data_IF_989358711775
#
_entry.id   IF_989358711775
#
_cell.length_a   1.000
_cell.length_b   1.000
_cell.length_c   1.000
_cell.angle_alpha   90.00
_cell.angle_beta   90.00
_cell.angle_gamma   90.00
#
_symmetry.space_group_name_H-M   'P 1'
#
loop_
_entity.id
_entity.type
_entity.pdbx_description
1 polymer ?
#
# COMPACT_ATOMS: atom_id res chain seq x y z
N UNK A 1 11.46 14.19 -24.06
CA UNK A 1 12.00 14.35 -22.70
C UNK A 1 11.12 14.15 -21.86
N UNK A 2 10.94 13.56 -20.65
CA UNK A 2 9.43 13.01 -20.21
C UNK A 2 10.31 14.03 -19.10
N UNK A 3 9.11 15.16 -18.49
CA UNK A 3 10.08 15.88 -17.27
C UNK A 3 9.42 15.02 -16.38
N UNK A 4 10.84 14.83 -15.59
CA UNK A 4 10.94 13.60 -14.13
C UNK A 4 10.11 14.58 -13.10
N UNK A 5 9.02 14.08 -12.89
CA UNK A 5 7.95 14.63 -12.02
C UNK A 5 8.08 13.96 -10.52
N UNK A 6 8.57 15.36 -9.66
CA UNK A 6 9.11 15.73 -8.48
C UNK A 6 8.18 14.59 -7.05
N UNK A 7 8.76 13.82 -6.35
CA UNK A 7 7.65 12.95 -5.39
C UNK A 7 6.48 14.16 -4.80
N UNK A 8 7.04 15.57 -4.52
CA UNK A 8 5.81 16.41 -3.96
C UNK A 8 4.60 17.00 -5.29
N UNK A 9 5.12 17.14 -6.15
CA UNK A 9 4.12 17.23 -7.45
C UNK A 9 3.42 16.31 -7.61
N UNK A 10 3.98 14.61 -7.87
CA UNK A 10 2.94 14.10 -7.84
C UNK A 10 2.07 13.59 -6.62
N UNK A 11 2.52 13.58 -5.25
CA UNK A 11 1.27 13.76 -4.07
C UNK A 11 0.39 14.47 -4.21
N UNK A 12 0.51 15.65 -4.60
CA UNK A 12 -0.37 16.99 -4.68
C UNK A 12 -0.98 16.34 -5.85
N UNK A 13 -0.71 15.97 -6.65
CA UNK A 13 -1.87 15.69 -7.73
C UNK A 13 -2.19 14.19 -7.66
N UNK A 14 -1.97 13.31 -6.83
CA UNK A 14 -3.16 12.17 -6.33
C UNK A 14 -4.10 12.64 -5.99
N UNK A 15 -4.96 11.71 -6.03
CA UNK A 15 -7.05 12.11 -5.91
C UNK A 15 -7.43 11.22 -5.63
N UNK A 16 -8.41 10.76 -4.43
CA UNK A 16 -9.49 9.98 -4.40
C UNK A 16 -10.67 10.51 -5.45
N UNK A 17 -11.43 9.81 -6.50
CA UNK A 17 -13.04 10.10 -6.71
C UNK A 17 -13.90 10.16 -5.74
N UNK A 18 -14.86 11.16 -6.02
CA UNK A 18 -15.90 11.33 -5.51
C UNK A 18 -16.83 10.31 -5.34
N UNK A 19 -16.95 9.21 -6.29
CA UNK A 19 -17.98 8.29 -6.14
C UNK A 19 -17.03 6.96 -5.41
N UNK A 20 -16.02 7.47 -4.89
CA UNK A 20 -15.23 5.78 -4.02
C UNK A 20 -15.50 6.81 -2.69
N UNK A 21 -15.62 8.19 -2.30
CA UNK A 21 -15.59 8.04 -0.57
C UNK A 21 -17.45 9.09 -0.45
N UNK A 22 -18.40 8.54 -1.48
CA UNK A 22 -19.84 8.30 -1.48
C UNK A 22 -19.83 7.02 -1.04
N UNK A 23 -19.58 5.94 -1.68
CA UNK A 23 -19.39 4.68 -1.20
C UNK A 23 -18.50 4.57 -0.14
N UNK A 24 -17.41 4.86 0.53
CA UNK A 24 -16.99 4.85 1.78
C UNK A 24 -16.26 6.34 2.38
N UNK A 25 -17.46 7.19 2.96
CA UNK A 25 -16.95 8.63 3.52
C UNK A 25 -15.71 8.93 4.55
N UNK A 26 -15.57 7.20 5.44
CA UNK A 26 -14.56 7.22 6.23
C UNK A 26 -13.31 6.82 5.39
N UNK A 27 -12.96 6.61 4.19
CA UNK A 27 -11.73 6.40 3.64
C UNK A 27 -10.71 7.20 3.95
N UNK A 28 -9.38 7.26 4.14
CA UNK A 28 -8.28 7.66 3.68
C UNK A 28 -7.56 6.62 3.19
N UNK A 29 -6.41 7.54 2.87
CA UNK A 29 -4.81 7.02 2.14
C UNK A 29 -4.05 7.64 2.44
N UNK A 30 -2.88 7.58 3.58
CA UNK A 30 -1.41 8.21 3.45
C UNK A 30 -0.70 7.39 2.05
N UNK A 31 -0.21 8.36 1.23
CA UNK A 31 0.44 8.72 0.10
C UNK A 31 2.06 8.69 0.99
N UNK A 32 2.97 7.64 0.87
CA UNK A 32 4.63 7.91 0.86
C UNK A 32 5.87 7.47 -0.15
N UNK A 33 6.17 8.46 -0.97
CA UNK A 33 7.24 8.31 -1.82
C UNK A 33 8.43 8.36 -0.78
N UNK A 34 8.97 7.51 -0.87
CA UNK A 34 10.74 7.37 -0.33
C UNK A 34 11.79 7.18 -1.96
N UNK A 35 12.55 8.09 -2.14
CA UNK A 35 13.46 8.38 -2.89
C UNK A 35 14.93 8.21 -2.46
N UNK A 36 15.87 7.95 -2.80
CA UNK A 36 17.28 7.41 -3.08
C UNK A 36 17.99 6.13 -2.02
N UNK A 37 16.43 5.09 -2.44
CA UNK A 37 16.95 3.89 -2.07
C UNK A 37 18.39 3.37 -2.92
N UNK A 38 19.10 2.30 -1.81
CA UNK A 38 20.07 1.76 -3.07
C UNK A 38 19.63 0.56 -3.12
N UNK A 39 19.84 -0.72 -4.37
CA UNK A 39 19.25 -1.76 -4.52
C UNK A 39 19.96 -2.46 -3.81
N UNK A 40 18.65 -3.57 -3.24
CA UNK A 40 19.68 -4.20 -2.18
C UNK A 40 18.60 -5.56 -2.33
N UNK A 41 19.32 -7.20 -2.33
CA UNK A 41 18.69 -8.24 -2.83
C UNK A 41 18.15 -8.82 -0.89
N UNK A 42 18.31 -8.51 -0.25
CA UNK A 42 18.25 -8.63 0.94
C UNK A 42 18.80 -7.74 2.43
N UNK A 43 17.58 -7.70 3.47
CA UNK A 43 17.96 -6.72 4.98
C UNK A 43 17.80 -7.62 6.14
N UNK A 44 18.45 -7.72 7.05
CA UNK A 44 18.36 -8.41 8.12
C UNK A 44 17.32 -7.65 8.64
N UNK A 45 17.17 -6.77 9.01
CA UNK A 45 15.94 -5.73 9.07
C UNK A 45 14.62 -6.11 8.56
N UNK A 46 14.91 -6.55 7.80
CA UNK A 46 13.66 -6.97 6.91
C UNK A 46 13.52 -8.26 7.53
N UNK A 47 14.54 -8.97 7.79
CA UNK A 47 13.90 -10.57 8.44
C UNK A 47 13.40 -10.33 9.90
N UNK A 48 13.92 -9.72 10.68
CA UNK A 48 13.42 -8.85 11.73
C UNK A 48 12.03 -8.54 11.73
N UNK A 49 11.71 -7.67 10.91
CA UNK A 49 9.84 -7.22 10.83
C UNK A 49 9.23 -8.43 10.22
N UNK A 50 9.45 -9.14 9.63
CA UNK A 50 8.95 -10.66 9.21
C UNK A 50 9.01 -11.14 10.46
N UNK A 51 10.19 -11.38 11.58
CA UNK A 51 9.72 -12.72 12.29
C UNK A 51 8.78 -12.16 13.32
N UNK A 52 8.70 -10.90 13.85
CA UNK A 52 7.93 -9.48 14.79
C UNK A 52 6.66 -9.46 13.79
N UNK A 53 6.23 -9.53 12.61
CA UNK A 53 5.04 -9.58 12.25
C UNK A 53 4.40 -10.57 11.98
N UNK A 54 5.10 -11.79 11.83
CA UNK A 54 4.28 -13.35 12.05
C UNK A 54 3.89 -13.69 13.42
N UNK A 55 4.93 -13.30 14.61
CA UNK A 55 4.71 -13.28 15.66
C UNK A 55 3.58 -12.36 16.25
N UNK A 56 3.21 -11.32 15.79
CA UNK A 56 2.27 -10.38 15.88
C UNK A 56 0.83 -10.85 15.49
N UNK A 57 0.68 -11.39 14.58
CA UNK A 57 -0.32 -12.40 13.93
C UNK A 57 -0.53 -13.30 14.85
N UNK A 58 0.45 -14.14 14.76
CA UNK A 58 0.01 -15.51 16.07
C UNK A 58 -0.79 -15.19 17.46
N UNK A 59 -0.03 -14.18 17.55
CA UNK A 59 -1.23 -13.13 18.96
C UNK A 59 -2.08 -12.92 18.60
N UNK A 60 -2.62 -12.11 17.70
CA UNK A 60 -4.01 -11.64 17.03
C UNK A 60 -5.05 -13.02 16.74
N UNK A 61 -4.59 -13.74 16.46
CA UNK A 61 -5.61 -15.13 15.94
C UNK A 61 -5.31 -16.44 16.81
N UNK A 62 -4.68 -15.93 18.04
CA UNK A 62 -4.99 -17.15 19.11
C UNK A 62 -6.06 -16.33 20.00
N UNK A 63 -6.94 -15.22 20.03
CA UNK A 63 -7.79 -14.18 20.42
C UNK A 63 -8.32 -14.09 19.67
N UNK A 64 -8.65 -13.95 18.98
CA UNK A 64 -10.03 -13.75 17.80
C UNK A 64 -9.83 -14.22 16.32
N UNK A 65 -10.77 -14.88 15.24
CA UNK A 65 -11.27 -15.05 14.03
C UNK A 65 -10.27 -14.41 13.61
N UNK A 66 -9.46 -14.33 12.49
CA UNK A 66 -9.20 -13.30 11.41
C UNK A 66 -9.98 -11.92 11.03
N UNK A 67 -11.13 -12.53 10.57
CA UNK A 67 -12.40 -11.34 9.96
C UNK A 67 -13.14 -11.13 11.18
N UNK A 68 -13.02 -11.39 12.19
CA UNK A 68 -13.64 -10.50 13.47
C UNK A 68 -12.72 -9.09 14.16
N UNK A 69 -11.63 -9.61 13.47
CA UNK A 69 -10.81 -8.60 13.77
C UNK A 69 -11.00 -7.00 13.09
N UNK A 70 -11.25 -5.87 13.71
CA UNK A 70 -12.29 -4.85 13.41
C UNK A 70 -11.49 -4.13 12.36
N UNK A 71 -10.36 -3.69 12.22
CA UNK A 71 -10.02 -3.50 10.65
C UNK A 71 -10.17 -4.37 9.59
N UNK A 72 -10.36 -5.52 9.51
CA UNK A 72 -10.12 -6.76 8.85
C UNK A 72 -11.84 -6.52 8.48
N UNK A 73 -12.25 -6.63 9.42
CA UNK A 73 -14.44 -6.75 9.56
C UNK A 73 -14.69 -5.42 8.74
N UNK A 74 -14.40 -4.49 9.17
CA UNK A 74 -14.29 -2.78 7.97
C UNK A 74 -13.53 -3.09 6.30
N UNK A 75 -13.09 -3.54 6.41
CA UNK A 75 -12.59 -4.13 5.20
C UNK A 75 -13.48 -5.16 4.09
N UNK A 76 -13.73 -5.60 4.99
CA UNK A 76 -14.51 -6.96 4.46
C UNK A 76 -16.24 -6.42 4.10
N UNK A 77 -16.64 -5.77 4.86
CA UNK A 77 -17.55 -4.45 4.58
C UNK A 77 -17.49 -3.54 2.92
N UNK A 78 -16.80 -2.88 3.49
CA UNK A 78 -16.65 -1.64 1.84
C UNK A 78 -16.24 -3.08 0.88
N UNK A 79 -15.42 -4.30 0.85
CA UNK A 79 -15.77 -4.85 -0.27
C UNK A 79 -17.59 -5.54 -0.36
N UNK A 80 -17.78 -5.60 0.56
CA UNK A 80 -19.50 -6.07 -0.30
C UNK A 80 -19.87 -4.91 -0.76
N UNK A 81 -19.83 -3.68 -0.03
CA UNK A 81 -20.43 -2.37 -0.67
C UNK A 81 -20.33 -2.51 -2.31
N UNK A 82 -18.76 -2.44 -2.36
CA UNK A 82 -18.77 -2.66 -4.17
C UNK A 82 -19.02 -3.89 -4.64
N UNK A 83 -20.08 -4.67 -4.18
CA UNK A 83 -20.04 -6.22 -4.61
C UNK A 83 -18.72 -7.14 -5.01
N UNK A 84 -17.69 -6.52 -4.43
CA UNK A 84 -16.58 -7.73 -4.35
C UNK A 84 -16.87 -8.99 -2.87
N UNK A 85 -16.56 -10.43 -3.21
CA UNK A 85 -16.77 -11.45 -2.38
C UNK A 85 -15.10 -11.56 -1.38
N UNK A 86 -15.32 -10.90 -0.31
CA UNK A 86 -14.31 -11.27 0.48
C UNK A 86 -13.40 -12.25 1.02
N UNK A 87 -14.17 -13.38 0.56
CA UNK A 87 -13.70 -14.51 1.34
C UNK A 87 -13.15 -15.31 -0.01
N UNK A 88 -13.17 -14.58 -1.30
CA UNK A 88 -12.83 -14.47 -3.14
C UNK A 88 -11.23 -13.76 -2.58
N UNK A 89 -11.67 -12.44 -2.76
CA UNK A 89 -10.61 -11.12 -2.69
C UNK A 89 -10.47 -10.72 -1.20
N UNK A 90 -9.51 -10.99 -0.86
CA UNK A 90 -9.06 -10.58 0.42
C UNK A 90 -8.42 -9.66 0.40
N UNK A 91 -8.61 -8.17 1.00
CA UNK A 91 -7.83 -7.45 1.29
C UNK A 91 -5.94 -7.94 1.38
N UNK A 92 -5.15 -7.18 1.13
CA UNK A 92 -3.81 -7.60 1.44
C UNK A 92 -3.39 -8.21 2.95
N UNK A 93 -3.65 -7.43 3.80
CA UNK A 93 -3.87 -7.30 5.27
C UNK A 93 -4.45 -8.39 5.98
N UNK A 94 -5.57 -8.65 5.43
CA UNK A 94 -6.23 -10.10 5.83
C UNK A 94 -5.08 -11.61 5.41
N UNK A 95 -5.25 -11.01 4.16
CA UNK A 95 -3.95 -12.16 3.25
C UNK A 95 -3.04 -12.68 3.94
N UNK A 96 -2.00 -11.46 4.43
CA UNK A 96 -0.79 -11.54 5.33
C UNK A 96 -1.35 -12.71 6.60
N UNK A 97 -2.32 -11.66 7.45
CA UNK A 97 -2.36 -12.16 8.40
C UNK A 97 -2.68 -14.07 8.59
N UNK A 98 -3.70 -14.24 7.86
CA UNK A 98 -3.87 -15.58 7.50
C UNK A 98 -2.62 -16.47 7.02
N UNK A 99 -1.51 -15.62 5.99
CA UNK A 99 -0.76 -16.45 5.78
C UNK A 99 0.43 -16.75 6.99
N UNK A 100 0.51 -16.09 7.85
CA UNK A 100 1.41 -15.58 8.86
C UNK A 100 1.88 -17.05 9.45
N UNK A 101 0.66 -18.09 9.92
CA UNK A 101 0.40 -19.32 10.16
C UNK A 101 1.72 -19.95 9.98
N UNK A 102 1.74 -19.64 8.39
CA UNK A 102 2.58 -20.63 6.98
C UNK A 102 3.88 -20.04 6.96
N UNK A 103 4.33 -18.89 7.41
CA UNK A 103 5.62 -18.00 7.28
C UNK A 103 4.68 -16.25 6.25
N UNK A 104 5.32 -15.42 6.39
CA UNK A 104 5.12 -14.13 5.11
C UNK A 104 5.86 -14.68 3.91
N UNK A 105 5.45 -14.04 3.09
CA UNK A 105 5.60 -14.70 1.83
C UNK A 105 6.99 -13.64 1.98
N UNK A 106 8.44 -14.13 0.95
CA UNK A 106 9.65 -13.53 1.08
C UNK A 106 9.95 -12.78 -0.28
N UNK A 107 9.95 -11.95 -0.80
CA UNK A 107 9.65 -11.67 -2.44
C UNK A 107 10.98 -10.58 -2.56
N UNK A 108 11.00 -9.78 -2.05
CA UNK A 108 12.13 -8.63 -1.75
C UNK A 108 12.38 -7.60 -0.78
N UNK A 109 13.56 -7.55 -0.36
CA UNK A 109 13.32 -6.38 1.29
C UNK A 109 12.39 -5.55 0.63
N UNK A 110 12.38 -4.67 -0.04
CA UNK A 110 11.50 -3.73 -0.33
C UNK A 110 10.42 -4.64 0.27
N UNK A 111 9.41 -5.09 -0.56
CA UNK A 111 8.63 -6.13 -0.29
C UNK A 111 7.88 -6.85 1.11
N UNK A 112 9.46 -7.53 1.26
CA UNK A 112 9.08 -7.94 3.00
C UNK A 112 9.11 -7.14 3.71
N UNK A 113 9.54 -5.84 4.07
CA UNK A 113 9.32 -4.79 4.82
C UNK A 113 7.78 -4.45 4.69
N UNK A 114 7.57 -3.44 3.68
CA UNK A 114 6.10 -3.16 4.00
C UNK A 114 5.16 -4.03 4.26
N UNK A 115 5.00 -5.25 3.79
CA UNK A 115 4.42 -6.52 4.21
C UNK A 115 4.45 -7.02 6.07
N UNK A 116 5.86 -6.78 6.28
CA UNK A 116 5.41 -6.98 7.88
C UNK A 116 5.13 -5.68 8.51
N UNK A 117 5.32 -4.39 8.26
CA UNK A 117 4.87 -3.04 8.47
C UNK A 117 3.04 -3.57 8.09
N UNK A 118 2.85 -4.13 7.72
CA UNK A 118 0.80 -4.21 7.21
C UNK A 118 0.46 -5.07 8.18
N UNK A 119 1.12 -6.05 8.70
CA UNK A 119 1.11 -6.83 9.29
C UNK A 119 0.84 -6.75 11.00
N UNK A 120 1.96 -5.83 11.36
CA UNK A 120 2.23 -5.29 12.78
C UNK A 120 1.32 -4.16 13.12
N UNK A 121 1.23 -3.42 11.73
CA UNK A 121 0.28 -2.13 11.97
C UNK A 121 -1.46 -2.47 12.03
N UNK A 122 -1.66 -3.53 11.23
CA UNK A 122 -3.15 -3.73 10.64
C UNK A 122 -4.16 -3.16 10.15
N UNK A 123 -2.92 -2.70 8.84
CA UNK A 123 -3.38 -1.69 7.92
C UNK A 123 -2.67 -1.94 6.61
N UNK A 124 -4.02 -2.08 5.66
CA UNK A 124 -3.37 -2.56 4.16
C UNK A 124 -2.45 -1.77 3.80
N UNK A 125 -1.63 -2.23 3.45
CA UNK A 125 -0.20 -1.24 2.88
C UNK A 125 0.68 -2.05 1.29
N UNK A 126 0.39 -1.25 0.26
CA UNK A 126 1.05 -1.63 -1.19
C UNK A 126 2.41 -0.98 -1.37
N UNK A 127 3.38 -1.62 -1.81
CA UNK A 127 4.38 -0.96 -1.84
C UNK A 127 4.74 -1.03 -3.99
N UNK A 128 4.66 -0.29 -4.24
CA UNK A 128 4.84 0.43 -6.44
C UNK A 128 6.41 1.03 -6.61
N UNK A 129 6.70 0.95 -7.85
CA UNK A 129 8.03 1.47 -8.07
C UNK A 129 7.24 2.70 -8.75
N UNK A 130 7.96 3.93 -7.94
CA UNK A 130 7.49 5.26 -8.32
C UNK A 130 8.16 5.57 -9.94
N UNK A 131 9.46 5.02 -10.17
CA UNK A 131 9.48 5.43 -11.41
C UNK A 131 9.16 4.83 -12.81
N UNK A 132 7.77 3.98 -12.29
CA UNK A 132 7.51 2.92 -13.37
C UNK A 132 5.79 3.51 -13.14
N UNK A 133 5.66 4.46 -13.00
CA UNK A 133 4.28 5.62 -12.77
C UNK A 133 4.12 6.60 -14.11
N UNK A 134 2.81 6.46 -14.76
CA UNK A 134 2.12 7.45 -16.05
C UNK A 134 1.37 8.50 -15.44
N UNK A 135 1.84 9.29 -15.02
CA UNK A 135 1.08 10.59 -14.37
C UNK A 135 1.17 10.59 -13.00
N UNK A 136 -0.38 10.34 -12.11
CA UNK A 136 -0.47 10.22 -10.88
C UNK A 136 -1.58 9.34 -10.16
N UNK A 137 -1.52 8.95 -9.39
CA UNK A 137 -2.51 7.25 -8.45
C UNK A 137 -3.59 8.45 -8.56
N UNK A 138 -4.91 7.64 -8.83
CA UNK A 138 -6.29 7.78 -8.32
C UNK A 138 -6.92 7.06 -8.03
N UNK A 139 -7.56 6.70 -7.05
CA UNK A 139 -8.85 5.73 -6.69
C UNK A 139 -9.70 5.41 -7.54
N UNK A 140 -10.05 5.22 -8.02
CA UNK A 140 -11.63 5.26 -8.90
C UNK A 140 -12.38 4.45 -9.01
N UNK A 141 -13.55 4.41 -9.29
CA UNK A 141 -14.92 3.36 -9.42
C UNK A 141 -14.06 2.87 -10.99
N UNK A 142 -14.04 1.80 -11.75
CA UNK A 142 -13.95 1.17 -12.77
C UNK A 142 -14.86 1.43 -13.99
N UNK A 143 -14.59 1.68 -15.09
CA UNK A 143 -15.73 1.68 -16.00
C UNK A 143 -15.50 0.33 -16.71
N UNK A 144 -14.61 -0.33 -16.87
CA UNK A 144 -14.26 -2.05 -17.51
C UNK A 144 -13.23 -1.99 -18.53
N UNK A 145 -13.08 -0.94 -18.75
CA UNK A 145 -12.06 -0.51 -19.88
C UNK A 145 -10.49 -1.04 -19.70
N UNK A 146 -10.48 -0.16 -18.43
CA UNK A 146 -8.92 -0.21 -17.57
C UNK A 146 -8.19 -1.44 -17.99
N UNK A 147 -6.64 -1.38 -18.36
CA UNK A 147 -6.13 -2.46 -18.38
C UNK A 147 -5.28 -2.97 -17.08
N UNK A 148 -5.38 -4.37 -16.90
CA UNK A 148 -5.25 -4.75 -15.70
C UNK A 148 -3.99 -6.10 -15.99
N UNK A 149 -2.53 -5.44 -15.84
CA UNK A 149 -1.53 -6.92 -16.30
C UNK A 149 -1.75 -7.96 -15.15
N UNK A 150 -1.61 -8.51 -15.21
CA UNK A 150 -1.79 -9.89 -14.69
C UNK A 150 -1.09 -11.42 -15.01
N UNK A 151 -1.04 -12.65 -14.06
CA UNK A 151 -0.86 -13.73 -14.48
C UNK A 151 -2.19 -14.98 -14.16
N UNK A 152 -2.23 -15.16 -15.44
CA UNK A 152 -3.13 -16.44 -16.04
C UNK A 152 -2.29 -17.74 -16.15
N UNK A 153 -2.98 -19.12 -15.70
CA UNK A 153 -1.89 -20.02 -16.20
C UNK A 153 -0.43 -20.05 -16.39
N UNK A 154 0.28 -19.27 -15.40
CA UNK A 154 2.08 -18.54 -15.74
C UNK A 154 2.44 -17.82 -16.51
N UNK A 155 0.96 -17.29 -17.94
CA UNK A 155 1.20 -16.41 -18.84
C UNK A 155 0.88 -15.10 -18.34
N UNK A 156 1.83 -13.98 -19.11
CA UNK A 156 1.24 -12.36 -18.66
C UNK A 156 -0.21 -12.27 -19.46
N UNK A 157 -1.05 -12.16 -19.01
CA UNK A 157 -2.62 -11.53 -19.66
C UNK A 157 -3.39 -10.27 -19.02
N UNK A 158 -3.79 -9.88 -20.28
CA UNK A 158 -4.45 -8.53 -19.63
C UNK A 158 -5.69 -8.81 -19.28
N UNK A 159 -6.25 -8.39 -17.72
CA UNK A 159 -7.70 -8.48 -18.09
C UNK A 159 -8.49 -6.92 -17.54
N UNK A 160 -9.23 -6.86 -17.68
CA UNK A 160 -10.09 -5.18 -17.05
C UNK A 160 -11.01 -5.45 -15.84
N UNK A 161 -10.81 -4.33 -14.89
CA UNK A 161 -11.83 -4.60 -13.65
C UNK A 161 -13.14 -4.74 -14.44
N UNK A 162 -14.44 -5.78 -13.61
CA UNK A 162 -16.06 -5.03 -13.51
C UNK A 162 -16.09 -3.96 -13.00
N UNK A 163 -17.22 -3.36 -14.30
CA UNK A 163 -17.90 -1.97 -13.61
C UNK A 163 -18.01 -1.78 -12.08
N UNK A 164 -17.79 -0.71 -11.70
CA UNK A 164 -17.62 -0.14 -10.45
C UNK A 164 -16.98 -0.65 -9.26
N UNK A 165 -15.72 -1.64 -10.28
CA UNK A 165 -14.81 -2.44 -9.04
C UNK A 165 -13.86 -0.97 -8.43
N UNK A 166 -13.79 -1.16 -7.13
CA UNK A 166 -12.55 -0.10 -6.52
C UNK A 166 -11.26 -0.18 -6.98
N UNK A 167 -10.64 0.73 -8.01
CA UNK A 167 -9.15 0.42 -8.05
C UNK A 167 -8.09 1.86 -7.80
N UNK A 168 -6.67 1.56 -7.63
CA UNK A 168 -5.45 2.40 -7.88
C UNK A 168 -5.13 1.99 -9.86
N UNK A 169 -5.46 3.27 -9.87
CA UNK A 169 -4.77 3.19 -11.61
C UNK A 169 -3.79 4.83 -11.71
N UNK A 170 -2.97 4.39 -12.72
CA UNK A 170 -2.60 6.09 -13.35
C UNK A 170 -3.53 6.01 -14.64
N UNK A 171 -2.40 7.01 -15.39
CA UNK A 171 -2.70 6.94 -16.71
C UNK A 171 -2.73 6.12 -17.88
N UNK A 172 -2.00 5.01 -17.38
CA UNK A 172 -1.51 4.06 -18.58
C UNK A 172 -2.68 2.54 -18.43
N UNK A 173 -3.14 2.45 -17.02
CA UNK A 173 -4.00 1.24 -16.42
C UNK A 173 -3.96 1.21 -14.97
N UNK A 174 -4.52 -0.12 -14.85
CA UNK A 174 -4.64 -0.13 -12.82
C UNK A 174 -3.32 -0.93 -12.58
N UNK A 175 -2.93 -0.17 -11.33
CA UNK A 175 -2.12 -0.49 -10.50
C UNK A 175 -2.85 -1.68 -8.79
N UNK A 176 -3.46 -1.08 -8.64
CA UNK A 176 -3.46 -2.55 -7.88
C UNK A 176 -5.58 -2.52 -8.04
N UNK A 177 -5.39 -3.71 -8.24
CA UNK A 177 -6.91 -4.39 -8.76
C UNK A 177 -7.59 -4.57 -7.22
N UNK A 178 -9.40 -4.06 -7.14
CA UNK A 178 -10.29 -4.45 -5.81
C UNK A 178 -9.41 -3.90 -4.86
N UNK A 179 -9.30 -2.44 -4.72
CA UNK A 179 -8.83 -1.58 -3.57
C UNK A 179 -7.62 -1.72 -3.06
N UNK A 180 -7.05 -3.28 -2.15
CA UNK A 180 -5.89 -3.37 -1.68
C UNK A 180 -6.17 -4.64 -1.97
N UNK A 181 -6.11 -5.63 -3.00
CA UNK A 181 -6.42 -6.93 -2.89
C UNK A 181 -5.38 -7.56 -4.06
N UNK A 182 -5.07 -6.86 -5.26
CA UNK A 182 -4.12 -7.37 -6.25
C UNK A 182 -3.31 -6.58 -6.80
N UNK A 183 -2.31 -6.39 -6.72
CA UNK A 183 -1.52 -5.24 -7.07
C UNK A 183 -1.32 -5.90 -8.84
N UNK A 184 -1.19 -4.93 -9.55
CA UNK A 184 -0.35 -5.22 -11.10
C UNK A 184 1.06 -5.89 -11.15
N UNK A 185 1.83 -5.73 -12.11
CA UNK A 185 3.28 -6.14 -12.86
C UNK A 185 3.71 -5.00 -12.65
N UNK A 186 3.46 -4.33 -13.65
CA UNK A 186 3.86 -2.96 -14.57
C UNK A 186 4.19 -1.68 -13.22
N UNK A 187 3.86 -1.54 -12.31
CA UNK A 187 4.42 -0.66 -10.96
C UNK A 187 4.80 -1.66 -10.03
N UNK A 188 5.06 -2.80 -10.46
CA UNK A 188 5.50 -3.49 -9.12
C UNK A 188 7.67 -3.61 -8.58
N UNK A 189 7.64 -3.52 -7.30
CA UNK A 189 8.56 -3.63 -6.94
C UNK A 189 9.58 -4.50 -7.38
N UNK A 190 10.94 -4.34 -7.42
CA UNK A 190 11.84 -4.53 -7.88
C UNK A 190 13.19 -5.22 -7.22
N UNK A 191 14.57 -5.93 -6.89
CA UNK A 191 15.64 -5.74 -6.43
C UNK A 191 16.09 -4.28 -6.95
N UNK A 192 15.94 -3.53 -7.97
CA UNK A 192 16.80 -2.48 -8.58
C UNK A 192 15.70 -1.03 -8.39
N UNK A 193 14.30 -1.11 -7.68
CA UNK A 193 13.57 0.09 -7.07
C UNK A 193 14.97 0.77 -6.41
N UNK A 194 14.84 2.66 -7.21
CA UNK A 194 15.52 3.70 -6.04
C UNK A 194 14.23 4.32 -5.67
N UNK A 195 13.26 4.32 -6.05
CA UNK A 195 11.92 5.26 -5.71
C UNK A 195 10.81 4.63 -5.23
N UNK A 196 10.29 4.48 -4.59
CA UNK A 196 9.30 3.53 -3.43
C UNK A 196 7.83 4.29 -3.70
N UNK A 197 6.93 4.31 -3.80
CA UNK A 197 5.80 4.65 -3.85
C UNK A 197 4.82 3.85 -2.83
N UNK A 198 4.31 4.49 -1.97
CA UNK A 198 3.89 3.43 -1.10
C UNK A 198 1.93 3.48 -0.47
N UNK A 199 1.42 3.23 -0.10
CA UNK A 199 -0.01 3.17 -0.50
C UNK A 199 -0.51 2.85 1.00
N UNK A 200 -1.16 3.41 1.95
CA UNK A 200 -1.68 3.01 2.82
C UNK A 200 -2.94 3.56 3.20
N UNK A 201 -3.96 2.04 2.87
CA UNK A 201 -5.30 2.31 3.00
C UNK A 201 -5.94 2.28 4.20
N UNK A 202 -6.69 3.53 4.94
CA UNK A 202 -7.65 3.80 6.35
C UNK A 202 -9.02 3.69 6.31
N UNK A 203 -9.70 2.79 6.53
CA UNK A 203 -10.82 2.84 7.12
C UNK A 203 -10.94 3.02 8.68
N UNK A 204 -11.84 3.36 9.03
CA UNK A 204 -12.97 3.35 10.59
C UNK A 204 -12.77 1.76 10.99
N UNK A 205 -12.16 1.76 12.03
CA UNK A 205 -11.77 2.31 13.72
C UNK A 205 -10.31 3.22 13.34
N UNK A 206 -9.62 2.58 12.20
CA UNK A 206 -8.11 3.00 12.58
C UNK A 206 -8.14 4.71 12.71
N UNK A 207 -7.49 5.01 13.13
CA UNK A 207 -7.52 6.61 13.75
C UNK A 207 -6.27 6.63 12.92
N UNK A 208 -5.95 8.33 12.41
CA UNK A 208 -4.76 8.89 11.39
C UNK A 208 -3.62 8.81 12.32
N UNK A 209 -3.50 8.83 13.59
CA UNK A 209 -2.39 8.59 14.25
C UNK A 209 -1.70 7.15 14.22
N UNK A 210 -2.50 6.23 13.70
CA UNK A 210 -1.77 5.06 13.42
C UNK A 210 -1.35 4.47 12.43
N UNK A 211 -2.30 5.20 11.40
CA UNK A 211 -1.74 5.20 10.03
C UNK A 211 -0.16 5.61 9.70
N UNK A 212 -0.07 7.65 10.28
CA UNK A 212 1.15 7.84 10.31
C UNK A 212 2.33 7.18 11.22
N UNK A 213 1.81 6.51 12.23
CA UNK A 213 3.26 5.94 13.08
C UNK A 213 3.60 4.35 12.06
N UNK A 214 2.38 3.95 11.41
CA UNK A 214 3.15 3.16 10.25
C UNK A 214 3.82 3.51 9.21
N UNK A 215 3.25 4.88 8.59
CA UNK A 215 4.50 5.07 7.85
C UNK A 215 5.83 5.42 8.34
N UNK A 216 5.70 6.03 9.75
CA UNK A 216 7.11 6.51 9.99
C UNK A 216 8.09 4.92 10.40
N UNK A 217 7.24 3.87 10.75
CA UNK A 217 7.82 2.80 10.97
C UNK A 217 8.31 2.27 9.48
N UNK A 218 7.37 2.21 8.43
CA UNK A 218 8.48 1.99 7.21
C UNK A 218 9.47 2.89 6.80
N UNK A 219 9.36 4.39 6.99
CA UNK A 219 10.70 5.08 6.82
C UNK A 219 11.90 5.01 7.32
N UNK A 220 11.12 4.61 8.49
CA UNK A 220 12.02 4.04 9.93
C UNK A 220 13.18 2.60 9.15
N UNK A 221 12.31 1.86 8.62
CA UNK A 221 13.38 0.54 8.50
C UNK A 221 13.76 0.91 7.01
N UNK A 222 13.10 1.47 5.96
CA UNK A 222 14.14 1.87 5.00
C UNK A 222 15.50 3.18 5.02
N UNK A 223 15.37 3.72 6.36
CA UNK A 223 15.89 5.00 6.20
C UNK A 223 17.74 4.36 5.75
N UNK A 224 17.87 2.85 6.35
CA UNK A 224 19.49 2.55 6.56
C UNK A 224 19.61 1.71 5.28
N UNK A 225 18.77 1.43 4.29
CA UNK A 225 18.80 1.26 2.45
C UNK A 225 19.49 2.48 1.82
N UNK A 226 20.07 3.32 2.07
CA UNK A 226 21.36 4.49 1.36
C UNK A 226 21.70 5.86 2.64
N UNK A 227 22.14 6.57 2.21
CA UNK A 227 22.20 7.74 2.44
C UNK A 227 21.73 9.06 1.95
N UNK A 228 21.14 9.09 0.91
CA UNK A 228 20.06 9.13 0.02
C UNK A 228 18.66 9.35 0.42
N UNK A 229 18.46 8.32 1.07
CA UNK A 229 16.47 7.80 1.31
C UNK A 229 15.87 9.88 2.17
N UNK A 230 15.45 9.78 1.16
CA UNK A 230 14.23 10.68 1.62
C UNK A 230 12.72 10.63 1.51
N UNK A 231 12.02 11.17 2.36
CA UNK A 231 10.54 10.43 2.22
C UNK A 231 9.85 11.99 1.81
N UNK A 232 8.41 11.52 1.41
CA UNK A 232 7.50 12.49 1.25
C UNK A 232 6.56 12.37 1.39
N UNK A 233 5.48 12.94 1.45
CA UNK A 233 3.95 12.24 2.16
C UNK A 233 2.85 13.05 2.17
N UNK A 234 1.31 12.38 2.17
CA UNK A 234 0.51 13.40 1.87
C UNK A 234 -0.98 12.18 2.43
N UNK A 235 -1.15 13.01 3.38
CA UNK A 235 -2.85 12.20 3.88
C UNK A 235 -4.01 12.71 2.63
N UNK A 236 -4.70 11.55 2.03
CA UNK A 236 -6.01 11.90 1.58
C UNK A 236 -7.01 11.18 2.08
N UNK A 237 -8.15 12.12 1.68
CA UNK A 237 -9.84 11.82 2.18
C UNK A 237 -10.23 13.13 3.27
N UNK A 238 -11.51 12.77 3.69
CA UNK A 238 -12.50 13.66 3.89
C UNK A 238 -12.08 13.83 6.43
N UNK A 239 -12.11 15.23 6.59
CA UNK A 239 -11.91 16.73 5.89
C UNK A 239 -10.01 16.77 6.17
N UNK A 240 -9.80 17.18 5.38
CA UNK A 240 -8.00 17.87 5.48
C UNK A 240 -7.90 18.54 6.41
N UNK A 241 -7.26 17.80 7.35
CA UNK A 241 -6.04 18.69 8.14
C UNK A 241 -4.22 18.70 7.43
N UNK A 242 -4.11 19.37 6.75
CA UNK A 242 -2.74 19.99 6.34
C UNK A 242 -1.65 19.92 7.55
N UNK A 243 -1.54 18.61 7.91
CA UNK A 243 -0.17 18.38 9.18
C UNK A 243 1.07 18.50 7.65
N UNK A 244 1.48 20.14 8.23
CA UNK A 244 3.21 20.18 7.54
C UNK A 244 4.14 19.19 8.42
N UNK A 245 4.57 18.33 7.96
CA UNK A 245 5.58 17.53 8.81
C UNK A 245 6.50 18.43 8.41
N UNK A 246 7.46 18.60 9.78
CA UNK A 246 8.75 19.16 10.01
C UNK A 246 10.00 18.19 9.19
N UNK A 247 11.04 19.07 8.20
CA UNK A 247 11.82 17.97 7.73
C UNK A 247 12.32 18.13 9.42
N UNK A 248 12.98 17.02 10.10
CA UNK A 248 14.36 16.52 10.39
C UNK A 248 15.25 17.05 9.77
N UNK A 249 16.04 18.14 10.38
CA UNK A 249 16.99 18.24 9.85
C UNK A 249 18.07 17.62 11.33
N UNK A 250 18.41 16.49 10.64
CA UNK A 250 19.78 16.16 11.05
C UNK A 250 20.66 17.08 10.86
N UNK A 251 21.13 17.38 11.97
CA UNK A 251 22.71 18.10 11.66
C UNK A 251 22.81 18.47 13.14
N UNK A 252 24.17 17.87 13.63
CA UNK A 252 25.20 18.25 14.46
C UNK A 252 25.28 18.06 16.30
N UNK A 253 25.46 17.05 16.43
CA UNK A 253 26.14 17.11 17.98
C UNK A 253 26.93 15.48 17.68
#
# INVERSE_FOLDING_TARGET
MTETQTPDAFLASCEIAPAVLELRPDYRALLVVVSGLEPRTSSSAADELIDRAEARARELLAHSPVDELDHIAAWREAYRVFGAKPQRTRNSVEALTRRAKKGLPRINALTDTYNAISVLHQIPLGGEDFDLYEGHARLVRAIGDEPFDTTAGGETVIEHPEPGEVVWRDDAGVTCRRWNWRQGRRTGLTDGTRSAFFIFDALAPVPDAQVLAAADALVDALSDLGPGVRAASRLLGTPCLDVPRPLTSGADS
#
